data_IF_562439016471
#
_entry.id   IF_562439016471
#
_cell.length_a   1.000
_cell.length_b   1.000
_cell.length_c   1.000
_cell.angle_alpha   90.00
_cell.angle_beta   90.00
_cell.angle_gamma   90.00
#
_symmetry.space_group_name_H-M   'P 1'
#
loop_
_entity.id
_entity.type
_entity.pdbx_description
1 polymer ?
#
# COMPACT_ATOMS: atom_id res chain seq x y z
N UNK A 1 92.75 -34.43 -45.72
CA UNK A 1 92.47 -35.50 -46.56
C UNK A 1 91.27 -36.27 -45.14
N UNK A 2 90.31 -36.02 -45.59
CA UNK A 2 89.67 -37.51 -44.98
C UNK A 2 88.94 -37.97 -44.14
N UNK A 3 87.76 -38.13 -43.70
CA UNK A 3 86.41 -38.55 -43.98
C UNK A 3 85.46 -38.53 -42.74
N UNK A 4 84.24 -38.19 -43.15
CA UNK A 4 83.40 -38.31 -42.18
C UNK A 4 82.79 -39.32 -42.26
N UNK A 5 82.38 -39.44 -40.63
CA UNK A 5 80.85 -40.70 -40.76
C UNK A 5 80.36 -40.20 -39.71
N UNK A 6 79.07 -40.14 -40.19
CA UNK A 6 77.54 -39.71 -39.41
C UNK A 6 77.45 -40.54 -37.99
N UNK A 7 77.46 -39.24 -36.71
CA UNK A 7 76.67 -39.94 -35.91
C UNK A 7 75.33 -40.20 -35.98
N UNK A 8 74.39 -41.25 -35.63
CA UNK A 8 73.06 -40.98 -35.89
C UNK A 8 72.36 -40.51 -34.59
N UNK A 9 71.70 -39.73 -34.38
CA UNK A 9 70.49 -39.24 -33.51
C UNK A 9 69.62 -39.99 -33.27
N UNK A 10 69.91 -40.52 -32.34
CA UNK A 10 68.02 -41.01 -31.79
C UNK A 10 67.06 -40.49 -31.52
N UNK A 11 65.99 -40.53 -32.35
CA UNK A 11 64.87 -38.82 -32.02
C UNK A 11 63.93 -39.87 -31.04
N UNK A 12 64.03 -39.43 -29.07
CA UNK A 12 63.12 -39.60 -28.38
C UNK A 12 61.97 -38.91 -28.77
N UNK A 13 60.73 -39.63 -29.23
CA UNK A 13 59.70 -39.15 -29.27
C UNK A 13 58.72 -38.94 -27.91
N UNK A 14 59.21 -37.97 -27.09
CA UNK A 14 58.47 -37.32 -26.14
C UNK A 14 56.48 -37.05 -26.80
N UNK A 15 55.48 -38.29 -26.44
CA UNK A 15 54.06 -37.90 -26.68
C UNK A 15 53.65 -37.15 -25.56
N UNK A 16 53.47 -35.98 -25.90
CA UNK A 16 53.09 -34.31 -25.22
C UNK A 16 51.57 -34.92 -25.61
N UNK A 17 50.64 -35.55 -24.45
CA UNK A 17 49.14 -35.68 -23.98
C UNK A 17 48.62 -34.65 -23.45
N UNK A 18 48.21 -33.48 -24.90
CA UNK A 18 47.40 -32.13 -24.58
C UNK A 18 46.52 -33.14 -23.98
N UNK A 19 46.08 -32.58 -23.03
CA UNK A 19 44.78 -32.92 -22.13
C UNK A 19 43.96 -31.88 -22.58
N UNK A 20 43.12 -31.08 -23.39
CA UNK A 20 42.28 -30.74 -23.86
C UNK A 20 41.15 -30.23 -22.52
N UNK A 21 41.27 -30.38 -21.34
CA UNK A 21 40.40 -29.50 -20.32
C UNK A 21 39.22 -28.98 -20.90
N UNK A 22 38.29 -29.39 -21.45
CA UNK A 22 37.13 -28.78 -21.89
C UNK A 22 36.70 -28.18 -20.76
N UNK A 23 36.70 -26.61 -20.32
CA UNK A 23 35.56 -26.55 -19.62
C UNK A 23 34.58 -26.01 -20.38
N UNK A 24 33.55 -26.96 -20.07
CA UNK A 24 32.19 -27.15 -19.70
C UNK A 24 32.01 -25.66 -19.07
N UNK A 25 31.84 -24.49 -19.62
CA UNK A 25 31.26 -23.19 -18.94
C UNK A 25 29.83 -23.33 -19.43
N UNK A 26 28.95 -24.30 -18.28
CA UNK A 26 27.77 -23.70 -17.97
C UNK A 26 27.12 -22.60 -18.15
N UNK A 27 26.45 -22.64 -18.99
CA UNK A 27 26.23 -21.05 -19.06
C UNK A 27 25.06 -20.91 -17.60
N UNK A 28 25.64 -19.50 -16.71
CA UNK A 28 24.41 -19.78 -15.54
C UNK A 28 23.71 -19.54 -16.28
N UNK A 29 22.40 -20.24 -16.71
CA UNK A 29 20.86 -19.93 -16.80
C UNK A 29 20.10 -18.99 -16.00
N UNK A 30 20.20 -17.90 -16.07
CA UNK A 30 19.84 -16.73 -15.79
C UNK A 30 18.08 -17.59 -15.37
N UNK A 31 17.98 -18.04 -14.69
CA UNK A 31 17.00 -18.61 -13.38
C UNK A 31 16.02 -17.73 -13.70
N UNK A 32 15.09 -17.88 -14.91
CA UNK A 32 14.26 -17.35 -15.13
C UNK A 32 13.27 -17.18 -14.18
N UNK A 33 12.86 -16.69 -12.99
CA UNK A 33 12.21 -16.90 -11.76
C UNK A 33 10.78 -17.09 -12.44
N UNK A 34 10.62 -18.25 -13.01
CA UNK A 34 8.83 -18.76 -13.06
C UNK A 34 8.17 -18.28 -11.94
N UNK A 35 7.65 -17.50 -11.91
CA UNK A 35 6.15 -16.83 -10.56
C UNK A 35 5.64 -18.29 -10.13
N UNK A 36 5.62 -18.34 -9.22
CA UNK A 36 5.21 -19.39 -8.01
C UNK A 36 3.47 -19.08 -8.17
N UNK A 37 2.59 -20.05 -8.43
CA UNK A 37 1.01 -19.59 -8.29
C UNK A 37 0.87 -21.17 -7.81
N UNK A 38 1.50 -22.07 -7.51
CA UNK A 38 1.52 -23.58 -7.12
C UNK A 38 1.73 -23.36 -5.50
N UNK A 39 0.75 -24.06 -4.71
CA UNK A 39 0.75 -24.04 -3.46
C UNK A 39 1.14 -24.98 -2.52
N UNK A 40 1.67 -26.33 -3.58
CA UNK A 40 2.77 -27.68 -3.33
C UNK A 40 3.97 -27.00 -3.19
N UNK A 41 4.44 -25.92 -3.95
CA UNK A 41 5.71 -25.35 -3.77
C UNK A 41 5.93 -24.86 -3.01
N UNK A 42 5.45 -24.13 -2.27
CA UNK A 42 5.82 -23.11 -1.13
C UNK A 42 6.46 -23.22 -0.10
N UNK A 43 7.58 -22.85 -0.14
CA UNK A 43 9.13 -23.28 0.87
C UNK A 43 7.90 -23.56 2.63
N UNK A 44 9.15 -24.36 3.27
CA UNK A 44 8.48 -24.24 4.73
C UNK A 44 9.31 -22.89 5.16
N UNK A 45 8.38 -22.29 6.14
CA UNK A 45 8.63 -20.90 6.36
C UNK A 45 8.03 -20.92 8.05
N UNK A 46 8.48 -19.89 8.64
CA UNK A 46 8.20 -19.33 10.34
C UNK A 46 7.77 -18.07 10.11
N UNK A 47 6.69 -18.10 10.58
CA UNK A 47 6.30 -16.84 10.87
C UNK A 47 7.23 -16.24 11.93
N UNK A 48 7.41 -14.59 12.06
CA UNK A 48 7.69 -14.02 13.37
C UNK A 48 6.65 -13.73 14.06
N UNK A 49 6.30 -14.21 15.44
CA UNK A 49 5.67 -14.33 16.61
C UNK A 49 5.46 -12.36 17.18
N UNK A 50 4.16 -11.89 16.68
CA UNK A 50 4.04 -10.39 16.82
C UNK A 50 3.94 -10.38 18.18
N UNK A 51 3.71 -11.30 19.24
CA UNK A 51 3.87 -11.37 20.69
C UNK A 51 4.74 -11.28 20.91
N UNK A 52 6.21 -11.86 20.40
CA UNK A 52 7.37 -12.13 21.60
C UNK A 52 8.48 -10.59 21.19
N UNK A 53 8.86 -10.30 22.15
CA UNK A 53 9.80 -9.41 22.64
C UNK A 53 11.05 -9.96 22.03
N UNK A 54 12.27 -9.06 21.54
CA UNK A 54 13.49 -9.29 20.86
C UNK A 54 14.26 -10.12 22.25
N UNK A 55 13.54 -9.85 23.78
CA UNK A 55 14.71 -10.69 24.70
C UNK A 55 13.88 -11.99 24.70
N UNK A 56 12.95 -12.74 24.11
CA UNK A 56 12.48 -14.04 24.47
C UNK A 56 10.88 -13.77 25.37
N UNK A 57 10.92 -12.39 26.07
CA UNK A 57 9.49 -12.50 26.75
C UNK A 57 8.34 -12.64 26.06
N UNK A 58 7.78 -13.45 26.16
CA UNK A 58 5.55 -13.05 25.17
C UNK A 58 5.09 -12.09 26.23
N UNK A 59 4.64 -11.43 25.62
CA UNK A 59 3.48 -10.48 26.03
C UNK A 59 2.39 -11.11 26.17
N UNK A 60 1.30 -10.14 26.85
CA UNK A 60 0.16 -11.21 27.00
C UNK A 60 -1.27 -10.07 27.50
N UNK A 61 -0.81 -8.52 27.68
CA UNK A 61 -1.32 -7.75 27.75
C UNK A 61 -1.73 -6.31 26.48
N UNK A 62 -3.03 -6.16 26.60
CA UNK A 62 -2.75 -4.20 25.65
C UNK A 62 -1.54 -3.98 25.71
N UNK A 63 -2.05 -3.77 27.23
CA UNK A 63 -1.14 -2.35 27.46
C UNK A 63 0.39 -2.83 27.23
N UNK A 64 1.20 -3.89 27.32
CA UNK A 64 2.45 -4.23 26.98
C UNK A 64 2.45 -4.26 25.49
N UNK A 65 1.24 -4.41 24.31
CA UNK A 65 1.31 -4.36 22.71
C UNK A 65 1.37 -2.73 22.95
N UNK A 66 0.81 -1.57 23.78
CA UNK A 66 0.88 -0.86 23.53
C UNK A 66 1.96 -0.08 23.50
N UNK A 67 2.60 -0.21 24.65
CA UNK A 67 3.35 0.46 25.45
C UNK A 67 5.23 -0.10 24.58
N UNK A 68 5.13 -0.95 24.61
CA UNK A 68 6.51 -2.05 24.04
C UNK A 68 6.97 -2.42 22.61
N UNK A 69 5.82 -3.60 22.35
CA UNK A 69 5.85 -4.21 21.37
C UNK A 69 5.58 -3.50 19.94
N UNK A 70 4.20 -2.84 19.99
CA UNK A 70 4.31 -2.07 18.95
C UNK A 70 4.95 -0.61 18.54
N UNK A 71 5.37 0.25 18.91
CA UNK A 71 6.46 0.53 18.62
C UNK A 71 7.64 -0.14 17.54
N UNK A 72 8.74 -1.07 18.92
CA UNK A 72 9.52 -2.01 18.14
C UNK A 72 8.75 -2.76 16.87
N UNK A 73 7.86 -2.59 16.70
CA UNK A 73 7.54 -3.40 15.33
C UNK A 73 7.41 -2.42 14.33
N UNK A 74 6.34 -1.06 14.78
CA UNK A 74 6.70 -0.20 13.63
C UNK A 74 8.19 0.04 13.48
N UNK A 75 8.94 0.32 14.19
CA UNK A 75 10.09 0.76 14.15
C UNK A 75 11.20 -0.42 13.05
N UNK A 76 10.76 -1.51 13.12
CA UNK A 76 10.87 -2.61 12.03
C UNK A 76 10.49 -2.60 10.71
N UNK A 77 8.98 -2.03 10.79
CA UNK A 77 8.79 -1.56 9.28
C UNK A 77 9.74 -0.56 8.71
N UNK A 78 9.61 0.62 9.35
CA UNK A 78 10.33 1.61 9.47
C UNK A 78 11.81 1.85 8.66
N UNK A 79 12.11 0.61 9.47
CA UNK A 79 14.11 0.36 9.55
C UNK A 79 14.48 -0.23 8.13
N UNK A 80 13.05 -1.09 7.53
CA UNK A 80 13.51 -2.65 6.78
C UNK A 80 12.53 -2.19 5.50
N UNK A 81 11.50 -1.61 5.59
CA UNK A 81 10.39 -2.07 4.42
C UNK A 81 10.02 -0.44 3.57
N UNK A 82 9.35 0.57 4.74
CA UNK A 82 8.95 1.23 4.19
C UNK A 82 9.60 2.77 4.30
N UNK A 83 10.53 2.78 5.15
CA UNK A 83 10.95 4.05 5.85
C UNK A 83 10.54 4.71 6.84
N UNK A 84 10.86 5.87 7.64
CA UNK A 84 10.26 7.00 8.56
C UNK A 84 9.05 7.26 7.72
N UNK A 85 8.03 7.76 8.52
CA UNK A 85 6.84 8.71 8.41
C UNK A 85 6.90 9.57 9.38
N UNK A 86 7.36 10.98 8.84
CA UNK A 86 7.64 12.22 8.90
C UNK A 86 6.32 12.83 9.59
N UNK A 87 6.84 13.99 10.80
CA UNK A 87 5.57 14.32 11.43
C UNK A 87 4.74 15.36 10.69
N UNK A 88 3.75 16.19 11.06
CA UNK A 88 3.48 17.26 10.36
C UNK A 88 4.48 18.73 10.09
N UNK A 89 4.03 18.83 8.81
CA UNK A 89 4.98 20.05 8.56
C UNK A 89 5.01 21.39 9.24
N UNK A 90 5.34 21.86 9.53
CA UNK A 90 5.37 23.65 10.11
C UNK A 90 4.77 24.36 8.97
N UNK A 91 4.17 25.11 8.96
CA UNK A 91 3.10 25.90 8.33
C UNK A 91 2.81 25.37 7.19
N UNK A 92 1.65 24.30 7.24
CA UNK A 92 1.11 23.65 6.36
C UNK A 92 -0.85 24.22 6.85
N UNK A 93 -0.95 24.64 5.57
CA UNK A 93 -2.26 25.72 5.41
C UNK A 93 -3.22 25.16 4.39
N UNK A 94 -4.57 25.50 4.26
CA UNK A 94 -5.55 25.10 3.36
C UNK A 94 -6.29 25.89 2.65
N UNK A 95 -6.34 25.61 1.65
CA UNK A 95 -6.96 26.72 0.61
C UNK A 95 -8.15 26.25 -0.07
N UNK A 96 -8.97 26.47 0.06
CA UNK A 96 -10.68 26.17 -0.44
C UNK A 96 -10.88 26.69 -2.21
N UNK A 97 -10.73 25.80 -3.01
CA UNK A 97 -10.81 26.19 -4.29
C UNK A 97 -12.01 26.47 -4.71
N UNK A 98 -12.99 25.67 -4.50
CA UNK A 98 -14.58 25.78 -5.12
C UNK A 98 -15.25 24.62 -4.12
N UNK A 99 -16.54 24.97 -3.87
CA UNK A 99 -18.17 24.96 -3.16
C UNK A 99 -19.15 24.46 -4.40
N UNK A 100 -19.50 23.53 -4.73
CA UNK A 100 -20.96 23.19 -5.26
C UNK A 100 -21.54 22.48 -4.34
N UNK A 101 -22.80 23.52 -3.65
CA UNK A 101 -23.90 23.16 -3.14
C UNK A 101 -25.01 22.06 -3.78
N UNK A 102 -24.62 21.79 -5.03
CA UNK A 102 -25.70 21.10 -5.95
C UNK A 102 -25.15 20.09 -6.34
N UNK A 103 -24.05 19.91 -6.35
CA UNK A 103 -23.46 18.61 -6.79
C UNK A 103 -24.18 17.30 -6.93
N UNK A 104 -23.99 16.20 -8.08
CA UNK A 104 -24.79 14.71 -8.20
C UNK A 104 -26.20 15.12 -8.05
N UNK A 105 -27.00 16.24 -8.68
CA UNK A 105 -28.12 16.53 -8.78
C UNK A 105 -28.69 16.67 -7.72
N UNK A 106 -28.17 17.19 -6.76
CA UNK A 106 -28.37 18.58 -5.82
C UNK A 106 -28.22 17.47 -4.16
N UNK A 107 -27.91 16.37 -4.56
CA UNK A 107 -27.55 14.84 -3.58
C UNK A 107 -26.39 15.46 -2.76
N UNK A 108 -25.25 16.32 -3.59
CA UNK A 108 -23.90 16.38 -2.54
C UNK A 108 -23.96 17.68 -2.53
N UNK A 109 -22.61 17.64 -1.47
CA UNK A 109 -21.82 19.01 -1.36
C UNK A 109 -20.36 18.47 -1.98
N UNK A 110 -19.91 19.13 -3.20
CA UNK A 110 -18.48 19.13 -3.73
C UNK A 110 -17.83 19.90 -3.01
N UNK A 111 -16.67 19.72 -2.24
CA UNK A 111 -15.70 20.89 -1.79
C UNK A 111 -14.44 20.15 -2.60
N UNK A 112 -13.39 21.34 -3.31
CA UNK A 112 -12.11 21.49 -3.66
C UNK A 112 -11.08 21.91 -2.69
N UNK A 113 -10.26 21.80 -2.50
CA UNK A 113 -9.31 22.51 -1.96
C UNK A 113 -8.16 21.64 -1.79
N UNK A 114 -6.62 23.06 -2.22
CA UNK A 114 -5.36 22.36 -1.96
C UNK A 114 -5.04 22.45 -0.61
N UNK A 115 -4.03 21.71 0.04
CA UNK A 115 -3.21 21.54 1.26
C UNK A 115 -1.96 22.09 0.71
N UNK A 116 -1.42 22.89 1.03
CA UNK A 116 -0.14 23.22 1.42
C UNK A 116 0.79 23.17 2.29
N UNK A 117 1.82 22.10 1.85
CA UNK A 117 2.90 21.18 3.09
C UNK A 117 3.91 22.63 3.48
N UNK A 118 3.68 23.65 3.14
CA UNK A 118 4.46 24.62 3.57
C UNK A 118 4.05 26.40 3.50
N UNK A 119 4.59 27.18 4.33
CA UNK A 119 3.92 28.87 4.41
C UNK A 119 3.92 29.48 3.32
N UNK A 120 4.46 28.79 2.22
CA UNK A 120 4.17 29.81 0.84
C UNK A 120 2.87 28.37 -0.14
N UNK A 121 2.43 29.46 -0.85
CA UNK A 121 1.11 28.72 -1.55
C UNK A 121 1.68 28.61 -3.13
N UNK A 122 2.92 28.58 -3.45
CA UNK A 122 3.42 28.62 -4.85
C UNK A 122 4.36 27.03 -4.13
N UNK A 123 4.17 26.10 -2.71
CA UNK A 123 5.20 25.07 -2.31
C UNK A 123 4.37 23.85 -2.92
N UNK A 124 5.03 23.13 -2.81
CA UNK A 124 4.71 21.34 -2.47
C UNK A 124 3.23 21.39 -1.95
N UNK A 125 2.44 20.64 -2.58
CA UNK A 125 0.81 20.36 -2.23
C UNK A 125 0.02 19.18 -2.60
N UNK A 126 -0.82 18.92 -2.37
CA UNK A 126 -2.36 17.84 -2.69
C UNK A 126 -3.21 18.74 -2.58
N UNK A 127 -4.01 17.91 -3.87
CA UNK A 127 -5.12 18.81 -4.68
C UNK A 127 -6.39 17.58 -3.88
N UNK A 128 -7.49 18.01 -3.08
CA UNK A 128 -8.37 17.68 -2.58
C UNK A 128 -9.54 17.33 -3.12
N UNK A 129 -10.32 16.58 -3.50
CA UNK A 129 -11.91 16.54 -3.85
C UNK A 129 -12.84 15.54 -2.78
N UNK A 130 -13.74 16.33 -2.27
CA UNK A 130 -14.68 16.10 -1.45
C UNK A 130 -16.26 15.66 -2.01
N UNK A 131 -16.49 14.88 -2.29
CA UNK A 131 -17.83 14.72 -1.66
C UNK A 131 -19.13 14.70 -0.47
N UNK A 132 -19.67 15.02 0.08
CA UNK A 132 -20.60 15.18 1.58
C UNK A 132 -21.69 15.39 1.16
N UNK A 133 -22.84 14.14 1.41
CA UNK A 133 -24.09 14.15 1.55
C UNK A 133 -25.36 15.72 1.90
N UNK A 134 -25.65 16.48 1.36
CA UNK A 134 -25.92 17.20 1.39
C UNK A 134 -26.92 17.74 2.71
N UNK A 135 -27.86 16.50 3.01
CA UNK A 135 -28.71 16.78 3.48
C UNK A 135 -28.81 15.80 5.01
N UNK A 136 -27.36 15.61 5.03
CA UNK A 136 -26.48 15.32 6.82
C UNK A 136 -26.71 16.55 7.88
N UNK A 137 -27.73 15.70 8.39
CA UNK A 137 -28.35 16.62 9.87
C UNK A 137 -26.96 16.75 11.35
N UNK A 138 -25.71 16.09 10.79
CA UNK A 138 -24.66 15.33 11.97
C UNK A 138 -23.60 15.59 10.69
N UNK A 139 -22.21 15.71 11.66
CA UNK A 139 -21.13 15.60 11.12
C UNK A 139 -20.95 14.44 10.24
N UNK A 140 -20.25 14.09 9.27
CA UNK A 140 -20.71 13.32 8.21
C UNK A 140 -19.47 12.15 8.38
N UNK A 141 -19.74 10.98 8.68
CA UNK A 141 -18.37 10.14 8.35
C UNK A 141 -17.91 10.16 6.85
N UNK A 142 -16.57 9.78 6.44
CA UNK A 142 -16.57 10.00 5.46
C UNK A 142 -15.04 8.69 5.21
N UNK A 143 -14.81 7.94 4.08
CA UNK A 143 -14.15 7.43 3.28
C UNK A 143 -12.99 8.58 2.19
N UNK A 144 -11.87 7.85 2.70
CA UNK A 144 -10.79 8.65 2.64
C UNK A 144 -9.78 7.75 1.38
N UNK A 145 -9.46 8.33 0.40
CA UNK A 145 -8.30 7.19 -0.39
C UNK A 145 -7.65 7.89 -1.44
N UNK A 146 -6.16 7.78 -2.07
CA UNK A 146 -5.76 8.22 -2.80
C UNK A 146 -6.24 7.31 -4.42
N UNK A 147 -6.22 8.57 -5.55
CA UNK A 147 -6.69 7.80 -6.50
C UNK A 147 -5.36 7.95 -7.32
N UNK A 148 -5.77 7.26 -8.45
CA UNK A 148 -4.24 6.66 -9.36
C UNK A 148 -3.95 7.37 -10.84
N UNK A 149 -5.47 8.28 -11.31
CA UNK A 149 -5.40 9.25 -12.08
C UNK A 149 -5.89 10.53 -12.50
N UNK A 150 -5.63 11.04 -10.96
CA UNK A 150 -6.56 12.52 -10.91
C UNK A 150 -7.46 12.68 -10.50
N UNK A 151 -8.08 13.94 -9.47
CA UNK A 151 -9.42 13.72 -9.45
C UNK A 151 -10.53 14.06 -10.22
N UNK A 152 -10.40 14.53 -11.25
CA UNK A 152 -11.54 14.57 -12.49
C UNK A 152 -11.62 13.20 -13.02
N UNK A 153 -10.88 12.13 -12.55
CA UNK A 153 -11.44 10.65 -13.42
C UNK A 153 -12.40 10.25 -12.26
N UNK A 154 -12.69 10.59 -11.17
CA UNK A 154 -13.20 9.82 -10.38
C UNK A 154 -15.00 9.55 -10.83
N UNK A 155 -15.47 10.81 -11.33
CA UNK A 155 -16.75 11.14 -11.73
C UNK A 155 -16.83 11.69 -12.87
N UNK A 156 -17.80 12.23 -13.67
CA UNK A 156 -18.53 12.90 -14.55
C UNK A 156 -18.55 14.22 -14.61
N UNK A 157 -18.64 14.42 -13.31
CA UNK A 157 -19.19 16.09 -12.96
C UNK A 157 -17.94 16.81 -13.57
N UNK A 158 -18.81 17.68 -14.00
CA UNK A 158 -18.08 18.73 -15.10
C UNK A 158 -17.02 19.91 -14.46
N UNK A 159 -18.06 19.63 -13.09
CA UNK A 159 -17.27 21.05 -11.70
C UNK A 159 -15.91 20.44 -11.04
N UNK A 160 -15.09 19.01 -11.13
CA UNK A 160 -14.40 18.78 -11.01
C UNK A 160 -13.20 19.46 -11.36
N UNK A 161 -12.36 19.86 -10.75
CA UNK A 161 -11.17 20.92 -11.41
C UNK A 161 -10.10 19.79 -11.98
N UNK A 162 -10.08 19.74 -13.54
CA UNK A 162 -8.68 19.57 -13.99
C UNK A 162 -7.06 20.01 -13.59
N UNK A 163 -6.53 18.88 -12.99
CA UNK A 163 -5.30 19.60 -12.59
C UNK A 163 -4.28 19.92 -13.63
N UNK A 164 -3.81 21.31 -13.08
CA UNK A 164 -2.52 21.55 -14.17
C UNK A 164 -1.23 20.72 -13.74
N UNK A 165 -1.51 19.78 -12.94
CA UNK A 165 0.19 19.23 -12.78
C UNK A 165 0.07 18.31 -13.41
N UNK A 166 1.04 17.45 -13.53
CA UNK A 166 1.62 16.10 -14.08
C UNK A 166 0.32 15.18 -13.39
N UNK A 167 -0.03 14.21 -14.39
CA UNK A 167 -0.71 12.81 -14.01
C UNK A 167 0.00 11.77 -14.86
N UNK A 168 -0.68 10.61 -14.68
CA UNK A 168 0.03 9.40 -15.74
C UNK A 168 -1.19 9.31 -16.85
N UNK A 169 -0.78 9.92 -17.79
CA UNK A 169 -1.67 9.81 -18.93
C UNK A 169 -0.99 10.04 -20.25
N UNK A 170 0.03 8.84 -20.48
CA UNK A 170 0.73 8.93 -21.87
C UNK A 170 0.04 9.39 -23.22
N UNK A 171 -0.78 9.27 -23.61
CA UNK A 171 -1.87 9.60 -24.42
C UNK A 171 -2.25 10.91 -24.49
N UNK A 172 -2.02 11.95 -23.43
CA UNK A 172 -2.10 13.11 -23.37
C UNK A 172 -1.12 13.66 -22.86
N UNK A 173 0.17 12.87 -23.06
CA UNK A 173 1.54 13.89 -22.86
C UNK A 173 1.58 14.25 -21.16
N UNK A 174 0.90 13.36 -20.12
CA UNK A 174 0.76 13.40 -18.51
C UNK A 174 0.38 14.62 -18.26
N UNK A 175 -0.88 15.14 -18.95
CA UNK A 175 -2.02 16.08 -18.75
C UNK A 175 -3.42 15.35 -18.64
N UNK A 176 -3.73 16.06 -17.23
CA UNK A 176 -5.17 16.20 -17.30
C UNK A 176 -6.22 16.37 -18.53
N UNK A 177 -7.47 15.54 -19.02
CA UNK A 177 -7.97 16.63 -20.14
C UNK A 177 -9.20 15.88 -19.88
N UNK A 178 -10.64 16.81 -20.59
CA UNK A 178 -11.56 16.34 -20.40
C UNK A 178 -12.30 15.16 -20.82
N UNK A 179 -11.35 14.74 -21.62
CA UNK A 179 -11.94 13.23 -22.52
C UNK A 179 -11.45 11.83 -21.48
N UNK A 180 -10.30 12.41 -20.24
CA UNK A 180 -10.08 11.04 -19.33
C UNK A 180 -10.86 11.58 -17.73
N UNK A 181 -11.74 12.67 -17.89
CA UNK A 181 -13.17 12.79 -16.61
C UNK A 181 -13.71 11.13 -16.89
N UNK A 182 -14.39 11.28 -15.76
CA UNK A 182 -15.09 10.25 -14.84
C UNK A 182 -14.37 8.96 -15.12
N UNK A 183 -13.24 8.33 -16.21
CA UNK A 183 -12.64 6.98 -16.96
C UNK A 183 -12.93 6.15 -15.27
N UNK A 184 -12.83 6.80 -14.45
CA UNK A 184 -12.27 5.67 -13.08
C UNK A 184 -13.31 6.00 -12.52
N UNK A 185 -15.03 6.42 -12.88
CA UNK A 185 -16.05 6.26 -11.75
C UNK A 185 -16.73 4.86 -11.56
N UNK A 186 -16.49 3.95 -12.59
CA UNK A 186 -16.83 2.17 -11.88
C UNK A 186 -15.96 1.71 -10.51
N UNK A 187 -15.04 2.90 -9.92
CA UNK A 187 -14.26 2.01 -9.09
C UNK A 187 -14.37 3.15 -7.80
N UNK A 188 -15.05 3.64 -7.87
CA UNK A 188 -15.88 5.12 -7.10
C UNK A 188 -17.28 5.30 -7.43
N UNK A 189 -18.27 5.03 -6.52
CA UNK A 189 -19.16 5.03 -6.08
C UNK A 189 -19.81 5.98 -5.68
N UNK A 190 -19.24 7.12 -5.94
CA UNK A 190 -19.85 8.53 -5.17
C UNK A 190 -21.10 8.74 -4.99
N UNK A 191 -21.96 8.23 -5.43
CA UNK A 191 -23.81 8.36 -5.47
C UNK A 191 -24.14 7.41 -4.12
N UNK A 192 -23.51 6.30 -4.45
CA UNK A 192 -24.02 5.19 -3.18
C UNK A 192 -23.22 5.54 -1.86
N UNK A 193 -22.10 5.85 -2.02
CA UNK A 193 -21.39 6.74 -0.80
C UNK A 193 -22.04 7.90 0.26
N UNK A 194 -23.17 8.80 -0.96
CA UNK A 194 -23.90 9.76 -0.53
C UNK A 194 -24.92 9.52 0.00
N UNK A 195 -25.48 8.37 -0.62
CA UNK A 195 -27.11 7.69 -0.43
C UNK A 195 -26.78 7.13 0.91
N UNK A 196 -26.03 6.20 1.15
CA UNK A 196 -25.94 5.62 2.56
C UNK A 196 -25.31 6.56 3.41
N UNK A 197 -24.93 7.77 3.40
CA UNK A 197 -25.39 9.20 4.25
C UNK A 197 -23.59 8.80 4.84
N UNK A 198 -22.37 8.67 3.74
CA UNK A 198 -20.75 8.85 3.66
C UNK A 198 -20.54 9.51 2.69
N UNK A 199 -19.43 10.83 3.42
CA UNK A 199 -18.59 11.55 1.98
C UNK A 199 -17.67 10.58 1.65
N UNK A 200 -16.90 11.05 0.76
CA UNK A 200 -16.00 10.37 -0.11
C UNK A 200 -14.61 11.90 -0.28
N UNK A 201 -13.63 11.18 0.57
CA UNK A 201 -12.10 12.37 0.08
C UNK A 201 -11.53 11.28 -0.61
N UNK A 202 -10.88 12.47 -1.63
CA UNK A 202 -9.55 11.48 -2.56
C UNK A 202 -8.96 12.61 -3.10
N UNK A 203 -7.73 12.11 -2.89
CA UNK A 203 -6.85 13.11 -3.79
C UNK A 203 -5.58 12.47 -4.84
N UNK A 204 -5.34 12.54 -5.58
CA UNK A 204 -3.97 12.05 -6.75
C UNK A 204 -2.74 11.86 -6.14
N UNK A 205 -2.41 10.55 -6.15
CA UNK A 205 -1.35 10.41 -5.34
C UNK A 205 0.08 10.93 -5.94
N UNK A 206 0.13 11.21 -7.10
CA UNK A 206 1.26 11.20 -7.68
C UNK A 206 1.37 12.93 -7.83
N UNK A 207 0.96 13.83 -6.96
CA UNK A 207 0.42 15.20 -6.52
C UNK A 207 2.02 15.11 -5.20
N UNK A 208 1.54 14.01 -4.06
CA UNK A 208 3.13 13.61 -3.67
C UNK A 208 3.97 12.97 -4.17
N UNK A 209 4.05 11.92 -4.79
CA UNK A 209 5.51 11.37 -5.65
C UNK A 209 4.85 11.19 -7.28
N UNK A 210 5.18 11.56 -8.01
CA UNK A 210 4.71 10.48 -9.30
C UNK A 210 5.30 8.93 -9.45
N UNK A 211 4.88 8.49 -9.59
CA UNK A 211 4.76 6.61 -9.46
C UNK A 211 5.92 5.98 -10.46
N UNK A 212 6.99 6.80 -10.63
CA UNK A 212 8.46 6.21 -11.01
C UNK A 212 9.72 6.43 -10.85
N UNK A 213 10.65 5.86 -11.29
CA UNK A 213 12.00 5.82 -10.70
C UNK A 213 13.08 7.19 -10.43
N UNK A 214 11.91 8.34 -10.87
CA UNK A 214 12.74 9.75 -11.09
C UNK A 214 11.42 10.23 -10.35
N UNK A 215 10.12 10.18 -10.32
CA UNK A 215 9.56 10.74 -9.22
C UNK A 215 9.84 11.43 -8.05
N UNK A 216 10.61 10.99 -7.19
CA UNK A 216 10.94 11.73 -5.97
C UNK A 216 11.66 13.06 -6.61
N UNK A 217 12.22 13.41 -7.78
CA UNK A 217 12.79 14.81 -7.58
C UNK A 217 11.91 15.48 -7.59
N UNK A 218 10.82 15.64 -8.47
CA UNK A 218 9.60 16.39 -8.00
C UNK A 218 8.54 16.15 -7.06
N UNK A 219 9.11 14.74 -6.10
CA UNK A 219 7.97 14.54 -5.56
C UNK A 219 8.42 15.45 -3.91
N UNK A 220 7.27 15.01 -2.93
CA UNK A 220 7.82 15.44 -1.74
C UNK A 220 9.31 14.79 -0.92
N UNK A 221 9.56 14.19 -1.62
CA UNK A 221 10.88 13.77 -1.02
C UNK A 221 11.67 14.42 -0.90
N UNK A 222 11.98 15.02 -2.05
CA UNK A 222 12.94 15.87 -2.58
C UNK A 222 12.72 17.24 -1.94
N UNK A 223 11.61 17.72 -2.50
CA UNK A 223 11.01 19.21 -2.08
C UNK A 223 10.52 19.34 -0.93
N UNK A 224 10.50 18.66 -0.23
CA UNK A 224 10.30 18.62 1.59
C UNK A 224 11.36 18.16 2.48
N UNK A 225 12.27 17.75 2.03
CA UNK A 225 13.23 17.33 2.49
C UNK A 225 14.11 17.60 3.97
N UNK A 226 14.26 19.53 3.34
CA UNK A 226 14.64 20.27 4.86
C UNK A 226 13.56 20.45 6.11
N UNK A 227 12.15 20.75 5.20
CA UNK A 227 11.27 21.18 6.31
C UNK A 227 10.63 20.18 7.28
N UNK A 228 10.81 18.71 6.57
CA UNK A 228 10.18 17.53 7.06
C UNK A 228 11.96 17.01 8.28
N UNK A 229 13.36 17.33 7.65
CA UNK A 229 14.21 16.87 8.33
C UNK A 229 14.36 15.62 8.09
N UNK A 230 14.29 15.02 7.10
CA UNK A 230 14.48 13.12 6.84
C UNK A 230 15.32 13.42 5.03
N UNK A 231 15.94 13.03 4.99
CA UNK A 231 16.70 12.48 3.82
C UNK A 231 15.52 11.54 2.97
N UNK A 232 15.68 11.94 1.33
CA UNK A 232 14.79 11.22 0.50
C UNK A 232 15.30 9.88 0.59
N UNK A 233 16.13 9.21 1.40
CA UNK A 233 16.93 7.58 1.18
C UNK A 233 16.04 6.93 2.50
N UNK A 234 15.82 7.96 3.39
CA UNK A 234 15.39 7.48 4.58
C UNK A 234 13.69 7.05 4.34
N UNK A 235 12.75 6.84 3.09
CA UNK A 235 11.43 6.17 2.94
C UNK A 235 11.06 6.01 1.43
N UNK A 236 10.61 5.56 1.24
CA UNK A 236 10.22 5.28 -0.38
C UNK A 236 9.00 5.46 -1.05
N UNK A 237 8.07 5.79 -1.97
CA UNK A 237 7.38 6.72 -2.55
C UNK A 237 5.90 5.97 -1.47
N UNK A 238 5.89 4.94 -1.53
CA UNK A 238 4.85 4.16 -0.48
C UNK A 238 4.88 5.06 1.02
N UNK A 239 5.33 5.19 1.71
CA UNK A 239 5.87 5.61 2.80
C UNK A 239 5.31 7.47 2.31
N UNK A 240 5.40 7.95 1.16
CA UNK A 240 5.50 9.36 0.64
C UNK A 240 4.09 9.35 0.72
N UNK A 241 3.39 8.48 -0.11
CA UNK A 241 1.72 8.46 -0.52
C UNK A 241 1.15 8.19 1.09
N UNK A 242 1.62 7.67 2.37
CA UNK A 242 1.06 7.37 3.84
C UNK A 242 1.08 8.71 4.23
N UNK A 243 2.17 9.26 3.96
CA UNK A 243 2.24 10.71 4.80
C UNK A 243 1.34 11.30 4.28
N UNK A 244 0.94 11.66 2.85
CA UNK A 244 -0.30 12.34 2.36
C UNK A 244 -1.38 12.02 2.95
N UNK A 245 -1.75 10.79 2.87
CA UNK A 245 -3.01 10.64 3.84
C UNK A 245 -2.98 11.31 5.21
N UNK A 246 -2.26 11.58 5.95
CA UNK A 246 -1.97 11.74 7.47
C UNK A 246 -2.22 13.47 7.37
N UNK A 247 -2.04 13.72 6.04
CA UNK A 247 -2.09 15.80 6.09
C UNK A 247 -3.37 15.47 5.60
N UNK A 248 -4.11 14.73 4.75
CA UNK A 248 -5.49 15.20 4.51
C UNK A 248 -6.20 14.68 5.59
N UNK A 249 -6.17 13.84 6.61
CA UNK A 249 -6.71 13.57 7.71
C UNK A 249 -6.60 14.85 8.91
N UNK A 250 -5.31 15.42 8.67
CA UNK A 250 -4.67 16.92 9.53
C UNK A 250 -5.69 17.86 9.08
N UNK A 251 -6.93 18.46 8.16
CA UNK A 251 -7.48 19.07 7.45
C UNK A 251 -8.87 17.92 7.73
N UNK A 252 -9.56 17.13 7.58
CA UNK A 252 -10.75 16.53 7.67
C UNK A 252 -10.65 16.91 9.52
N UNK A 253 -9.93 16.76 10.10
CA UNK A 253 -10.05 17.31 11.66
C UNK A 253 -10.68 18.89 11.65
N UNK A 254 -10.17 19.67 11.23
CA UNK A 254 -10.88 21.15 10.67
C UNK A 254 -12.17 21.54 10.23
N UNK A 255 -12.66 20.35 9.30
CA UNK A 255 -13.67 20.68 8.46
C UNK A 255 -15.11 20.37 9.59
N UNK A 256 -15.88 21.24 9.68
CA UNK A 256 -17.48 21.06 11.37
C UNK A 256 -17.82 20.23 10.00
N UNK A 257 -18.15 19.53 8.74
CA UNK A 257 -19.03 19.04 7.99
C UNK A 257 -18.83 17.97 8.35
N UNK A 258 -17.37 17.17 8.99
CA UNK A 258 -16.86 16.09 8.52
C UNK A 258 -16.66 15.21 10.23
N UNK A 259 -16.79 14.36 10.32
CA UNK A 259 -17.09 13.77 11.43
C UNK A 259 -15.21 12.76 11.48
N UNK A 260 -14.60 13.66 12.17
CA UNK A 260 -13.08 13.12 11.82
C UNK A 260 -12.79 11.89 13.00
N UNK A 261 -13.67 11.32 13.71
CA UNK A 261 -13.63 10.19 14.59
C UNK A 261 -14.24 8.92 13.80
N UNK A 262 -14.80 9.38 12.38
CA UNK A 262 -15.64 8.04 12.10
C UNK A 262 -15.05 8.45 10.33
N UNK A 263 -13.55 8.48 10.49
CA UNK A 263 -12.07 8.48 8.72
C UNK A 263 -12.32 6.76 8.43
N UNK A 264 -12.95 5.77 7.64
CA UNK A 264 -12.51 5.30 7.14
C UNK A 264 -11.18 5.17 5.73
N UNK A 265 -10.06 4.92 6.38
CA UNK A 265 -8.92 5.09 5.42
C UNK A 265 -9.05 3.72 4.45
N UNK A 266 -9.10 4.13 2.88
CA UNK A 266 -9.18 2.74 1.77
C UNK A 266 -8.16 2.97 0.77
N UNK A 267 -7.80 1.89 0.11
CA UNK A 267 -6.21 2.29 -0.59
C UNK A 267 -6.50 0.24 -1.58
N UNK A 268 -6.41 0.46 -2.94
CA UNK A 268 -6.45 -0.69 -3.81
C UNK A 268 -4.81 -0.53 -4.28
N UNK A 269 -4.91 -1.83 -4.61
CA UNK A 269 -3.24 -2.19 -4.90
C UNK A 269 -2.43 -1.52 -3.88
N UNK A 270 -1.27 -0.75 -4.68
CA UNK A 270 -0.02 0.13 -4.05
C UNK A 270 -0.30 0.92 -3.41
N UNK A 271 -1.63 1.93 -3.22
CA UNK A 271 -2.19 2.56 -2.81
C UNK A 271 -3.00 1.95 -1.12
N UNK A 272 -3.16 0.31 -1.36
CA UNK A 272 -3.79 -0.21 -0.06
C UNK A 272 -2.60 -0.34 0.65
N UNK A 273 -1.31 -1.03 0.01
CA UNK A 273 0.23 -0.62 0.89
C UNK A 273 0.47 0.40 1.80
N UNK A 274 -0.02 1.52 0.57
CA UNK A 274 0.15 3.03 1.99
C UNK A 274 -1.14 3.46 2.49
N UNK A 275 -2.19 2.41 2.73
CA UNK A 275 -3.34 2.93 3.64
C UNK A 275 -2.77 2.01 4.81
N UNK A 276 -2.22 0.80 4.26
CA UNK A 276 -1.71 -0.03 5.50
C UNK A 276 -0.98 0.94 6.32
N UNK A 277 0.36 1.07 5.71
CA UNK A 277 1.50 1.77 6.47
C UNK A 277 0.60 3.34 6.85
N UNK A 278 0.14 3.69 6.76
CA UNK A 278 -1.10 5.53 6.93
C UNK A 278 -1.23 4.93 8.09
N UNK A 279 -2.45 3.82 8.31
CA UNK A 279 -3.04 3.19 9.08
C UNK A 279 -2.42 2.56 10.49
N UNK A 280 -0.72 2.08 9.96
CA UNK A 280 -0.28 1.88 11.27
C UNK A 280 0.87 2.87 11.44
N UNK A 281 0.70 4.02 11.25
CA UNK A 281 1.25 5.41 11.78
C UNK A 281 0.76 6.48 12.63
N UNK A 282 -0.85 6.07 11.74
CA UNK A 282 -2.18 7.27 12.23
C UNK A 282 -3.25 6.65 12.73
N UNK A 283 -3.51 7.07 14.30
CA UNK A 283 -4.29 6.11 14.67
C UNK A 283 -5.69 7.12 14.95
N UNK A 284 -5.67 7.89 14.37
CA UNK A 284 -7.07 9.06 13.96
C UNK A 284 -7.82 8.17 12.79
N UNK A 285 -7.24 7.64 11.89
CA UNK A 285 -7.91 6.71 11.03
C UNK A 285 -8.96 5.63 11.74
N UNK A 286 -9.99 5.78 12.18
CA UNK A 286 -10.92 4.72 13.17
C UNK A 286 -10.95 3.21 12.20
N UNK A 287 -11.03 3.20 11.19
CA UNK A 287 -11.36 2.25 10.10
C UNK A 287 -10.15 2.31 8.91
N UNK A 288 -9.49 1.27 8.66
CA UNK A 288 -8.21 0.52 7.77
C UNK A 288 -9.04 -0.46 6.58
N UNK A 289 -8.76 -0.03 5.34
CA UNK A 289 -9.20 -1.21 4.54
C UNK A 289 -8.07 -0.94 3.38
N UNK A 290 -7.97 -2.42 3.54
CA UNK A 290 -6.34 -2.91 2.04
C UNK A 290 -7.31 -3.60 1.17
N UNK A 291 -7.40 -3.21 -0.19
CA UNK A 291 -8.08 -4.14 -1.07
C UNK A 291 -6.84 -4.48 -2.32
N UNK A 292 -6.91 -5.71 -2.33
CA UNK A 292 -5.82 -6.60 -3.14
C UNK A 292 -4.29 -5.67 -3.56
N UNK A 293 -4.13 -5.78 -1.94
CA UNK A 293 -2.60 -4.76 -1.91
C UNK A 293 -1.54 -5.81 -1.75
N UNK A 294 -0.95 -7.39 -1.66
CA UNK A 294 -0.61 -7.72 -2.28
C UNK A 294 0.78 -8.25 -1.41
N UNK A 295 2.18 -8.03 -2.37
CA UNK A 295 3.27 -8.09 -1.26
C UNK A 295 3.63 -6.63 -0.98
N UNK A 296 4.26 -6.50 0.18
CA UNK A 296 4.22 -5.42 0.85
C UNK A 296 3.09 -4.28 1.06
N UNK A 297 2.08 -5.14 1.49
CA UNK A 297 0.98 -4.66 1.37
C UNK A 297 0.27 -6.03 2.51
N UNK A 298 -0.74 -6.68 2.18
CA UNK A 298 -1.63 -7.27 3.18
C UNK A 298 -0.97 -9.12 2.90
N UNK A 299 -0.24 -9.21 1.85
CA UNK A 299 0.18 -10.70 1.49
C UNK A 299 0.96 -11.26 2.58
N UNK A 300 1.31 -12.26 2.74
CA UNK A 300 2.49 -12.89 3.98
C UNK A 300 3.65 -12.96 2.65
N UNK A 301 5.02 -12.32 2.80
CA UNK A 301 5.70 -12.45 1.88
C UNK A 301 6.59 -13.53 2.06
N UNK A 302 6.52 -14.47 2.94
CA UNK A 302 7.45 -15.69 3.45
C UNK A 302 6.36 -16.54 2.33
N UNK A 303 5.61 -16.82 1.52
CA UNK A 303 5.01 -17.55 0.77
C UNK A 303 5.15 -18.03 -0.23
N UNK A 304 5.93 -16.82 -1.23
CA UNK A 304 6.43 -16.62 -2.49
C UNK A 304 5.56 -17.12 -3.15
N UNK A 305 4.87 -16.69 -3.24
CA UNK A 305 3.11 -16.73 -3.99
C UNK A 305 3.37 -15.12 -4.90
N UNK A 306 3.07 -15.60 -6.16
CA UNK A 306 2.28 -14.21 -7.32
C UNK A 306 3.82 -13.19 -7.08
N UNK A 307 3.61 -12.17 -6.86
CA UNK A 307 4.33 -11.09 -6.48
C UNK A 307 4.92 -11.16 -5.27
N UNK A 308 6.51 -11.30 -5.59
CA UNK A 308 7.80 -11.76 -4.36
C UNK A 308 8.79 -10.72 -4.42
N UNK A 309 9.18 -9.97 -3.00
CA UNK A 309 9.60 -9.08 -2.77
C UNK A 309 11.05 -8.60 -3.73
N UNK A 310 11.42 -9.88 -4.34
CA UNK A 310 12.82 -9.49 -5.71
C UNK A 310 11.69 -9.00 -6.60
N UNK A 311 10.64 -9.53 -7.02
CA UNK A 311 9.77 -8.79 -7.93
C UNK A 311 9.40 -7.21 -7.79
N UNK A 312 8.76 -7.28 -6.92
CA UNK A 312 8.21 -5.72 -6.74
C UNK A 312 9.12 -4.67 -6.67
N UNK A 313 10.68 -5.07 -6.05
CA UNK A 313 11.71 -4.17 -5.52
C UNK A 313 12.53 -4.43 -6.96
N UNK A 314 12.00 -5.13 -8.00
CA UNK A 314 12.94 -5.16 -9.72
C UNK A 314 12.07 -3.99 -10.48
N UNK A 315 11.02 -4.44 -10.35
CA UNK A 315 9.66 -3.67 -11.28
C UNK A 315 9.11 -2.26 -10.52
N UNK A 316 9.64 -2.02 -9.43
CA UNK A 316 9.07 -0.44 -8.78
C UNK A 316 9.99 -0.57 -7.57
N UNK A 317 11.44 0.11 -7.71
CA UNK A 317 12.66 0.37 -7.05
C UNK A 317 12.71 1.88 -6.11
N UNK A 318 11.67 2.28 -6.38
CA UNK A 318 11.11 3.34 -5.74
C UNK A 318 10.51 3.34 -4.77
N UNK A 319 9.60 2.21 -4.72
CA UNK A 319 8.55 2.21 -3.55
C UNK A 319 8.79 1.88 -2.17
N UNK A 320 10.10 1.35 -1.90
CA UNK A 320 10.32 0.98 -0.56
C UNK A 320 11.70 1.33 -0.36
N UNK A 321 12.25 1.61 0.71
CA UNK A 321 13.56 1.93 0.82
C UNK A 321 14.55 1.27 0.73
N UNK A 322 15.92 1.49 0.43
CA UNK A 322 17.05 0.47 -0.34
C UNK A 322 17.82 -0.40 0.73
N UNK A 323 17.14 -0.68 2.38
CA UNK A 323 17.41 -1.92 3.01
C UNK A 323 16.44 -3.41 2.57
N UNK A 324 15.22 -2.57 2.05
CA UNK A 324 14.32 -4.26 1.60
C UNK A 324 14.57 -4.84 0.66
N UNK A 325 15.77 -4.67 -0.22
CA UNK A 325 16.19 -4.86 -1.44
C UNK A 325 17.35 -6.34 -0.68
N UNK A 326 17.62 -6.11 0.43
CA UNK A 326 18.42 -7.12 0.98
C UNK A 326 17.59 -8.12 1.29
N UNK A 327 16.26 -8.54 1.19
CA UNK A 327 15.30 -9.45 1.18
C UNK A 327 14.41 -10.00 0.03
N UNK A 328 15.68 -9.26 -1.22
CA UNK A 328 14.78 -10.04 -2.10
C UNK A 328 15.03 -11.43 -2.22
N UNK A 329 16.41 -12.34 -2.09
CA UNK A 329 16.22 -13.63 -2.10
C UNK A 329 16.82 -14.32 -1.04
N UNK A 330 16.58 -13.15 0.46
CA UNK A 330 16.61 -14.03 1.60
C UNK A 330 15.46 -13.93 2.50
N UNK A 331 14.25 -14.02 2.16
CA UNK A 331 12.96 -13.55 2.91
C UNK A 331 13.04 -13.85 4.60
N UNK A 332 13.34 -15.06 4.64
CA UNK A 332 13.54 -15.33 5.52
C UNK A 332 14.44 -14.49 7.18
N UNK A 333 15.53 -13.88 6.75
CA UNK A 333 16.40 -12.44 7.39
C UNK A 333 15.39 -11.02 7.61
N UNK A 334 14.40 -10.94 6.95
CA UNK A 334 13.26 -10.16 6.88
C UNK A 334 12.69 -10.39 8.71
N UNK A 335 12.67 -8.84 9.05
CA UNK A 335 12.47 -9.17 10.90
C UNK A 335 11.24 -9.49 11.59
N UNK A 336 10.18 -8.73 10.35
CA UNK A 336 8.79 -9.01 10.09
C UNK A 336 7.96 -9.83 9.06
N UNK A 337 6.59 -9.60 8.99
CA UNK A 337 6.16 -10.04 7.96
C UNK A 337 4.49 -9.20 7.28
N UNK A 338 3.86 -9.35 6.74
CA UNK A 338 2.72 -8.34 6.45
C UNK A 338 1.55 -8.31 8.08
N UNK A 339 1.35 -9.79 8.17
CA UNK A 339 0.59 -10.07 9.44
C UNK A 339 0.67 -8.92 10.64
N UNK A 340 1.83 -8.61 10.81
CA UNK A 340 2.38 -7.67 11.61
C UNK A 340 1.98 -6.36 11.30
N UNK A 341 2.25 -5.74 9.89
CA UNK A 341 1.89 -4.68 9.76
C UNK A 341 0.12 -4.94 9.86
N UNK A 342 -0.56 -5.74 9.85
CA UNK A 342 -2.49 -6.04 10.18
C UNK A 342 -2.31 -5.52 11.84
N UNK A 343 -1.60 -6.05 11.78
CA UNK A 343 -1.73 -6.39 13.40
C UNK A 343 -1.52 -5.04 14.36
N UNK A 344 -0.62 -4.05 13.59
CA UNK A 344 -0.40 -2.44 14.18
C UNK A 344 -1.61 -1.78 14.39
N UNK A 345 -2.69 -1.77 12.87
CA UNK A 345 -3.64 -1.20 12.88
C UNK A 345 -4.55 -1.93 14.48
N UNK A 346 -4.54 -2.40 15.10
CA UNK A 346 -5.16 -3.13 16.19
C UNK A 346 -5.13 -2.22 17.06
N UNK A 347 -6.69 -1.96 18.42
CA UNK A 347 -7.22 -2.30 18.40
C UNK A 347 -8.54 -1.86 17.17
N UNK A 348 -8.10 -0.69 16.31
CA UNK A 348 -8.98 -0.16 15.24
C UNK A 348 -9.60 -1.67 13.92
N UNK A 349 -11.06 -1.53 13.63
CA UNK A 349 -11.34 -2.52 12.38
C UNK A 349 -10.66 -2.38 11.35
N UNK A 350 -9.92 -3.09 10.58
CA UNK A 350 -9.55 -4.04 10.03
C UNK A 350 -10.12 -4.64 8.99
N UNK A 351 -10.20 -4.34 7.35
CA UNK A 351 -10.95 -4.96 6.30
C UNK A 351 -9.75 -5.49 5.14
N UNK A 352 -9.23 -6.40 4.99
CA UNK A 352 -8.86 -7.18 3.76
C UNK A 352 -9.75 -7.58 2.98
N UNK A 353 -9.39 -7.35 1.38
CA UNK A 353 -10.09 -7.79 0.29
C UNK A 353 -9.48 -8.56 -0.50
N UNK A 354 -9.61 -9.65 -1.46
CA UNK A 354 -9.07 -9.98 -2.84
C UNK A 354 -9.56 -9.81 -3.79
N UNK A 355 -9.45 -10.73 -4.76
CA UNK A 355 -10.57 -11.46 -5.92
C UNK A 355 -9.60 -12.42 -6.08
N UNK A 356 -10.45 -13.60 -6.61
CA UNK A 356 -10.11 -15.06 -6.64
C UNK A 356 -9.29 -15.23 -8.32
N UNK A 357 -9.49 -14.42 -9.37
CA UNK A 357 -8.44 -13.87 -10.56
C UNK A 357 -7.16 -13.47 -10.18
N UNK A 358 -7.02 -12.85 -9.18
CA UNK A 358 -5.87 -12.01 -9.29
C UNK A 358 -5.36 -12.84 -7.56
N UNK A 359 -4.09 -13.90 -8.80
CA UNK A 359 -3.59 -14.85 -7.61
C UNK A 359 -1.97 -13.70 -7.97
N UNK A 360 -1.54 -12.80 -8.52
CA UNK A 360 -0.65 -12.32 -8.44
C UNK A 360 -0.40 -11.65 -6.86
N UNK A 361 -1.22 -11.11 -6.35
CA UNK A 361 -1.74 -10.30 -5.51
C UNK A 361 -1.66 -11.34 -4.04
N UNK A 362 -1.47 -12.54 -4.09
CA UNK A 362 -1.79 -14.03 -3.24
C UNK A 362 -2.95 -14.13 -2.36
N UNK A 363 -3.86 -14.17 -3.17
CA UNK A 363 -5.65 -13.51 -1.97
C UNK A 363 -5.28 -15.00 -0.41
N UNK A 364 -4.77 -16.11 -0.66
CA UNK A 364 -4.75 -16.52 0.13
C UNK A 364 -3.34 -16.54 1.38
N UNK A 365 -2.84 -15.95 0.75
CA UNK A 365 -1.35 -14.59 1.63
C UNK A 365 -2.04 -13.82 2.16
N UNK A 366 -3.13 -13.15 1.85
CA UNK A 366 -3.38 -11.77 2.27
C UNK A 366 -4.86 -12.53 3.63
N UNK A 367 -5.48 -13.72 3.29
CA UNK A 367 -6.02 -14.24 4.54
C UNK A 367 -5.69 -14.47 5.57
N UNK A 368 -3.91 -15.86 5.30
CA UNK A 368 -3.46 -15.89 6.11
C UNK A 368 -2.78 -14.89 7.08
N UNK A 369 -2.41 -13.60 6.67
CA UNK A 369 -1.83 -12.78 7.01
C UNK A 369 -3.15 -12.19 8.19
N UNK A 370 -4.45 -11.83 7.56
CA UNK A 370 -5.06 -10.60 8.69
C UNK A 370 -5.98 -12.62 9.84
N UNK A 371 -5.34 -13.82 9.21
CA UNK A 371 -5.67 -14.28 10.27
C UNK A 371 -4.34 -14.33 11.40
N UNK A 372 -3.37 -14.40 10.86
CA UNK A 372 -1.97 -14.10 12.27
C UNK A 372 -1.58 -12.88 13.13
N UNK A 373 -3.11 -11.75 12.56
CA UNK A 373 -2.56 -10.62 12.85
C UNK A 373 -4.03 -11.09 14.47
N UNK A 374 -4.60 -11.58 14.33
CA UNK A 374 -5.75 -12.09 15.08
C UNK A 374 -4.83 -12.08 16.89
N UNK A 375 -4.00 -13.17 16.92
CA UNK A 375 -3.51 -12.95 18.43
C UNK A 375 -3.32 -11.40 18.88
N UNK A 376 -2.71 -10.30 18.23
CA UNK A 376 -2.58 -9.14 18.78
C UNK A 376 -4.41 -8.53 18.84
N UNK A 377 -4.95 -9.06 18.23
CA UNK A 377 -6.67 -8.44 18.28
C UNK A 377 -7.15 -8.71 19.52
N UNK A 378 -6.90 -10.16 19.61
CA UNK A 378 -7.23 -10.83 21.42
C UNK A 378 -6.81 -10.29 22.45
N UNK A 379 -5.63 -10.01 22.66
CA UNK A 379 -5.38 -8.82 23.64
C UNK A 379 -5.80 -7.71 23.96
N UNK A 380 -6.88 -7.19 23.33
CA UNK A 380 -8.07 -5.81 23.41
C UNK A 380 -9.19 -6.66 23.55
N UNK A 381 -9.82 -8.06 23.76
CA UNK A 381 -10.94 -8.59 23.60
C UNK A 381 -11.20 -8.59 22.11
N UNK A 382 -10.97 -8.49 21.04
CA UNK A 382 -11.42 -8.07 20.09
C UNK A 382 -11.43 -9.63 19.12
N UNK A 383 -12.63 -9.91 18.18
CA UNK A 383 -13.03 -11.11 17.93
C UNK A 383 -12.37 -10.37 16.10
N UNK A 384 -11.80 -11.69 15.70
CA UNK A 384 -10.81 -11.57 14.81
C UNK A 384 -11.94 -12.22 12.97
N UNK A 385 -11.62 -13.05 12.39
CA UNK A 385 -11.80 -13.71 11.28
C UNK A 385 -13.11 -14.75 11.46
N UNK A 386 -12.56 -15.59 12.58
CA UNK A 386 -13.66 -16.49 12.94
C UNK A 386 -13.78 -17.57 12.67
N UNK A 387 -12.19 -17.77 11.52
CA UNK A 387 -12.80 -19.33 10.70
C UNK A 387 -11.28 -19.83 10.62
N UNK A 388 -10.99 -20.65 10.44
CA UNK A 388 -9.36 -21.04 10.12
C UNK A 388 -9.18 -21.43 8.39
N UNK A 389 -10.10 -21.76 7.50
CA UNK A 389 -10.08 -21.92 6.46
C UNK A 389 -9.90 -20.49 5.80
N UNK A 390 -9.79 -20.59 4.78
CA UNK A 390 -10.29 -19.01 3.63
C UNK A 390 -11.54 -19.69 3.24
N UNK A 391 -12.72 -18.49 3.23
CA UNK A 391 -13.89 -18.55 2.66
C UNK A 391 -14.28 -18.71 1.52
N UNK A 392 -15.07 -18.89 1.04
CA UNK A 392 -15.38 -19.26 -0.29
C UNK A 392 -15.92 -17.73 -1.48
N UNK A 393 -15.80 -18.09 -2.47
CA UNK A 393 -16.13 -16.78 -3.61
C UNK A 393 -16.98 -16.11 -2.71
N UNK A 394 -17.63 -14.77 -2.91
CA UNK A 394 -18.38 -13.69 -2.16
C UNK A 394 -19.09 -14.10 -0.96
N UNK A 395 -18.53 -14.97 0.11
CA UNK A 395 -18.43 -14.91 1.38
C UNK A 395 -17.78 -14.53 2.63
N UNK A 396 -18.16 -13.33 2.75
CA UNK A 396 -17.32 -12.41 3.92
C UNK A 396 -17.23 -12.96 5.06
N UNK A 397 -16.39 -12.66 5.42
CA UNK A 397 -15.94 -13.31 7.05
C UNK A 397 -15.54 -12.41 8.05
N UNK A 398 -15.30 -12.63 9.59
CA UNK A 398 -15.00 -11.77 10.47
C UNK A 398 -15.90 -10.70 11.15
N UNK A 399 -15.06 -10.26 12.14
CA UNK A 399 -16.05 -9.03 12.77
C UNK A 399 -14.85 -7.59 13.04
N UNK A 400 -14.22 -7.75 14.11
CA UNK A 400 -13.13 -6.79 14.06
C UNK A 400 -11.86 -6.63 12.62
N UNK A 401 -11.72 -8.02 12.64
CA UNK A 401 -10.58 -7.90 11.28
C UNK A 401 -11.96 -8.57 10.30
N UNK A 402 -11.75 -8.37 9.05
CA UNK A 402 -12.79 -8.57 8.15
C UNK A 402 -12.23 -9.05 6.83
N UNK A 403 -12.49 -10.06 6.17
CA UNK A 403 -11.90 -10.54 4.72
C UNK A 403 -13.00 -10.87 3.98
N UNK A 404 -12.95 -10.84 2.58
CA UNK A 404 -13.63 -11.36 1.39
C UNK A 404 -13.26 -11.77 0.46
N UNK A 405 -12.56 -12.72 -0.32
CA UNK A 405 -12.49 -12.85 -1.60
C UNK A 405 -13.58 -12.93 -2.33
N UNK A 406 -13.46 -11.56 -3.30
CA UNK A 406 -14.92 -11.52 -4.50
C UNK A 406 -14.13 -12.47 -5.79
N UNK A 407 -15.09 -12.83 -6.56
CA UNK A 407 -15.07 -13.02 -8.26
C UNK A 407 -14.47 -11.80 -8.66
N UNK A 408 -13.72 -12.53 -9.43
CA UNK A 408 -12.75 -11.12 -11.10
C UNK A 408 -11.03 -11.19 -10.50
N UNK A 409 -10.72 -10.33 -11.52
CA UNK A 409 -9.41 -9.45 -11.64
C UNK A 409 -9.08 -8.85 -10.26
N UNK A 410 -7.91 -8.31 -10.45
CA UNK A 410 -7.54 -7.15 -9.92
C UNK A 410 -8.29 -5.41 -9.88
N UNK A 411 -9.01 -5.22 -9.04
CA UNK A 411 -9.75 -4.50 -9.45
C UNK A 411 -10.74 -3.59 -8.00
N UNK A 412 -11.07 -2.74 -7.79
CA UNK A 412 -12.08 -2.06 -6.74
C UNK A 412 -13.30 -2.03 -7.36
N UNK A 413 -14.00 -2.57 -7.14
CA UNK A 413 -15.29 -3.02 -7.86
C UNK A 413 -16.21 -2.50 -6.99
N UNK A 414 -17.76 -2.72 -7.43
CA UNK A 414 -18.78 -2.01 -6.75
C UNK A 414 -19.40 -3.04 -5.21
N UNK A 415 -18.92 -4.25 -5.29
CA UNK A 415 -19.31 -5.43 -4.64
C UNK A 415 -18.58 -5.28 -3.13
N UNK A 416 -16.99 -4.46 -3.77
CA UNK A 416 -16.26 -4.28 -2.45
C UNK A 416 -16.56 -3.39 -1.76
N UNK A 417 -17.31 -2.38 -2.63
CA UNK A 417 -17.72 -0.90 -1.75
C UNK A 417 -19.10 -1.00 -0.83
N UNK A 418 -19.77 -2.08 -1.18
CA UNK A 418 -20.79 -2.28 -0.57
C UNK A 418 -20.35 -3.39 0.91
N UNK A 419 -19.47 -3.90 0.54
CA UNK A 419 -18.87 -4.90 1.77
C UNK A 419 -18.41 -4.06 2.82
N UNK A 420 -17.07 -3.19 2.12
CA UNK A 420 -16.83 -1.62 3.04
C UNK A 420 -17.90 -1.31 3.64
N UNK A 421 -18.71 -0.51 3.12
CA UNK A 421 -19.82 0.39 3.55
C UNK A 421 -20.34 -0.68 4.76
N UNK A 422 -21.15 -2.01 4.39
CA UNK A 422 -21.40 -2.42 5.85
C UNK A 422 -20.69 -2.66 6.79
N UNK A 423 -19.45 -2.75 6.75
CA UNK A 423 -18.12 -3.08 7.75
C UNK A 423 -18.38 -2.05 8.42
N UNK A 424 -18.41 -0.48 7.73
CA UNK A 424 -18.33 1.23 8.26
C UNK A 424 -19.69 1.17 8.89
N UNK A 425 -20.73 0.63 8.65
CA UNK A 425 -22.18 0.88 9.54
C UNK A 425 -22.22 -0.25 10.87
N UNK A 426 -21.57 -1.37 10.36
CA UNK A 426 -21.56 -2.30 11.83
C UNK A 426 -20.61 -1.76 13.16
N UNK A 427 -19.52 -0.84 12.49
CA UNK A 427 -18.59 0.11 13.59
C UNK A 427 -18.93 1.23 13.92
N UNK A 428 -19.28 1.85 13.31
CA UNK A 428 -19.83 3.51 13.11
C UNK A 428 -21.25 2.78 13.76
N UNK A 429 -21.51 3.91 15.43
CA UNK A 429 -22.85 3.19 15.67
C UNK A 429 -23.77 5.30 15.13
N UNK A 430 -24.35 4.25 14.41
CA UNK A 430 -25.62 4.77 13.65
C UNK A 430 -26.25 5.71 14.59
N UNK A 431 -26.09 6.79 15.00
CA UNK A 431 -27.43 7.69 16.21
C UNK A 431 -28.63 7.15 15.04
N UNK A 432 -29.04 6.38 15.78
CA UNK A 432 -30.90 6.26 15.50
C UNK A 432 -31.69 7.26 14.64
N UNK A 433 -32.13 7.34 13.78
CA UNK A 433 -32.68 8.42 13.42
C UNK A 433 -34.17 8.09 14.18
N UNK A 434 -34.26 9.04 15.43
CA UNK A 434 -35.86 8.88 15.74
C UNK A 434 -37.08 9.51 14.77
#
# INVERSE_FOLDING_TARGET
>A
MSKNRPVSLRLYKLLFCLVLINSITIPASAQDSTINYDEARIPLYTLPDPLQLANGKRISTAREWIQNQRPAMLKLFADHVYGKMPGKPKGIHFDIKDIDSFALDGKAIRKQLTIFFTAASAGPSIDVLMYLPKFAMNRVPVFIGLNFNGNHTINKDPGILLTTKWVSNNANNNRATESSRGLQAARWPVEELVDRGYGLVTAYYGDLEPDNTEGWKTGIRATMQSALGIDKEQWGAIGAWAWGLSRIMDYLQTDRSVNSQQVVLTGHSRLGKAALWAGANDTRFAIVVANESGEGGAALSRRWIGETIKRINTAFPHWFIARYKQYNDNVHALPVDQHILLALIAPRPLYVASADEDTWADPKGEFLSAQNAEPVYALFGKKGLGVKEMPTVNHPVGETIRYHIRTGKHDMTFYDWQQYLDFADKHFKKIKRK
#
